data_IF_917515285663
#
_entry.id   IF_917515285663
#
_cell.length_a   1.000
_cell.length_b   1.000
_cell.length_c   1.000
_cell.angle_alpha   90.00
_cell.angle_beta   90.00
_cell.angle_gamma   90.00
#
_symmetry.space_group_name_H-M   'P 1'
#
loop_
_entity.id
_entity.type
_entity.pdbx_description
1 polymer ?
#
# COMPACT_ATOMS: atom_id res chain seq x y z
N UNK A 1 -28.10 51.30 -45.98
CA UNK A 1 -27.63 50.97 -44.73
C UNK A 1 -28.18 50.91 -43.69
N UNK A 2 -28.72 49.57 -42.97
CA UNK A 2 -27.77 48.02 -42.94
C UNK A 2 -28.56 46.61 -42.35
N UNK A 3 -29.28 46.38 -43.27
CA UNK A 3 -30.39 45.46 -43.53
C UNK A 3 -29.53 43.83 -42.90
N UNK A 4 -28.07 44.05 -43.15
CA UNK A 4 -26.65 43.33 -42.77
C UNK A 4 -26.90 43.00 -41.29
N UNK A 5 -26.88 43.94 -40.42
CA UNK A 5 -26.63 44.11 -38.86
C UNK A 5 -27.73 43.20 -37.68
N UNK A 6 -29.09 42.64 -38.69
CA UNK A 6 -29.98 42.35 -37.61
C UNK A 6 -29.97 41.04 -37.53
N UNK A 7 -29.46 40.29 -39.48
CA UNK A 7 -29.04 38.80 -39.01
C UNK A 7 -27.62 38.29 -38.10
N UNK A 8 -26.38 39.24 -38.57
CA UNK A 8 -25.81 39.09 -37.13
C UNK A 8 -26.31 38.75 -35.83
N UNK A 9 -26.71 39.47 -35.16
CA UNK A 9 -27.58 39.34 -33.78
C UNK A 9 -28.84 38.15 -33.50
N UNK A 10 -29.10 37.80 -34.50
CA UNK A 10 -30.07 37.05 -34.12
C UNK A 10 -29.17 35.45 -34.04
N UNK A 11 -28.23 35.51 -35.44
CA UNK A 11 -27.50 34.16 -35.19
C UNK A 11 -26.89 34.10 -33.78
N UNK A 12 -26.00 35.10 -33.48
CA UNK A 12 -24.86 35.05 -32.73
C UNK A 12 -25.32 34.89 -31.05
N UNK A 13 -26.73 35.28 -30.23
CA UNK A 13 -27.57 34.78 -29.55
C UNK A 13 -27.82 33.65 -29.26
N UNK A 14 -28.19 32.98 -29.64
CA UNK A 14 -28.70 31.41 -30.11
C UNK A 14 -27.51 30.44 -30.09
N UNK A 15 -26.42 30.74 -30.44
CA UNK A 15 -25.17 29.86 -30.88
C UNK A 15 -24.11 29.63 -29.20
N UNK A 16 -24.08 31.53 -28.84
CA UNK A 16 -23.55 31.60 -27.44
C UNK A 16 -23.90 31.47 -26.21
N UNK A 17 -25.42 30.93 -26.12
CA UNK A 17 -26.33 30.84 -25.00
C UNK A 17 -26.54 29.28 -24.75
N UNK A 18 -26.07 28.15 -25.70
CA UNK A 18 -26.32 27.17 -25.29
C UNK A 18 -24.79 26.13 -25.11
N UNK A 19 -23.73 26.68 -25.22
CA UNK A 19 -22.30 26.53 -25.04
C UNK A 19 -21.48 26.27 -23.77
N UNK A 20 -22.29 27.53 -22.90
CA UNK A 20 -22.43 27.37 -21.21
C UNK A 20 -22.28 26.51 -20.53
N UNK A 21 -24.02 25.72 -20.72
CA UNK A 21 -24.08 24.42 -19.71
C UNK A 21 -23.03 23.15 -19.92
N UNK A 22 -23.00 23.25 -21.27
CA UNK A 22 -21.54 21.83 -21.83
C UNK A 22 -20.56 22.33 -21.21
N UNK A 23 -20.03 23.20 -21.11
CA UNK A 23 -18.83 23.79 -20.80
C UNK A 23 -18.74 23.68 -19.12
N UNK A 24 -19.79 24.08 -18.29
CA UNK A 24 -19.74 23.85 -16.67
C UNK A 24 -20.19 22.26 -16.72
N UNK A 25 -20.52 21.44 -17.34
CA UNK A 25 -20.92 20.23 -17.13
C UNK A 25 -19.69 19.01 -17.50
N UNK A 26 -18.71 19.41 -18.33
CA UNK A 26 -17.38 19.09 -18.66
C UNK A 26 -16.59 19.54 -17.34
N UNK A 27 -16.72 20.15 -16.49
CA UNK A 27 -15.75 20.94 -15.35
C UNK A 27 -15.90 20.24 -14.51
N UNK A 28 -17.06 20.02 -14.13
CA UNK A 28 -17.26 19.05 -13.18
C UNK A 28 -17.14 17.37 -13.04
N UNK A 29 -16.59 17.18 -14.32
CA UNK A 29 -16.31 15.18 -14.67
C UNK A 29 -15.08 14.89 -14.33
N UNK A 30 -13.96 15.42 -13.65
CA UNK A 30 -12.65 15.34 -13.40
C UNK A 30 -11.94 15.44 -12.29
N UNK A 31 -12.87 15.53 -10.85
CA UNK A 31 -12.07 15.35 -9.99
C UNK A 31 -12.20 13.35 -9.11
N UNK A 32 -12.20 12.62 -10.27
CA UNK A 32 -12.14 11.40 -9.52
C UNK A 32 -10.56 12.15 -8.67
N UNK A 33 -10.27 12.40 -7.85
CA UNK A 33 -9.23 12.22 -6.89
C UNK A 33 -9.21 10.48 -6.18
N UNK A 34 -7.87 10.27 -6.61
CA UNK A 34 -7.37 8.97 -6.76
C UNK A 34 -7.70 8.71 -5.33
N UNK A 35 -8.42 8.16 -4.53
CA UNK A 35 -8.40 7.82 -3.16
C UNK A 35 -6.99 7.04 -2.52
N UNK A 36 -5.99 7.02 -1.47
CA UNK A 36 -4.69 6.21 -1.86
C UNK A 36 -5.09 4.66 -1.68
N UNK A 37 -4.67 3.54 -2.11
CA UNK A 37 -5.51 2.29 -1.56
C UNK A 37 -3.72 1.84 -1.01
N UNK A 38 -4.67 1.51 0.67
CA UNK A 38 -3.85 0.45 1.62
C UNK A 38 -4.20 -0.91 1.03
N UNK A 39 -3.04 -1.32 1.28
CA UNK A 39 -2.49 -2.81 1.27
C UNK A 39 -2.10 -3.48 2.67
N UNK A 40 -3.00 -4.25 3.51
CA UNK A 40 -2.43 -4.49 4.55
C UNK A 40 -2.11 -5.84 5.04
N UNK A 41 -1.49 -6.33 4.56
CA UNK A 41 -0.91 -7.96 4.75
C UNK A 41 -0.23 -8.19 5.71
N UNK A 42 -0.78 -9.75 6.63
CA UNK A 42 -0.40 -9.95 8.00
C UNK A 42 0.32 -11.23 7.52
N UNK A 43 1.41 -12.15 8.23
CA UNK A 43 2.01 -13.39 8.63
C UNK A 43 1.19 -13.95 9.56
N UNK A 44 2.10 -14.86 10.47
CA UNK A 44 1.53 -15.53 11.28
C UNK A 44 1.03 -14.66 12.59
N UNK A 45 0.41 -15.26 13.56
CA UNK A 45 -0.28 -14.65 14.89
C UNK A 45 0.97 -13.92 15.59
N UNK A 46 1.12 -13.31 16.58
CA UNK A 46 1.45 -12.97 17.50
C UNK A 46 2.22 -13.89 18.42
N UNK A 47 0.72 -14.30 18.58
CA UNK A 47 1.48 -15.38 19.36
C UNK A 47 1.73 -16.94 19.41
N UNK A 48 1.94 -17.17 17.89
CA UNK A 48 2.69 -17.70 17.28
C UNK A 48 4.76 -17.40 17.16
N UNK A 49 4.57 -16.32 16.70
CA UNK A 49 5.89 -15.65 16.66
C UNK A 49 6.43 -15.48 18.52
N UNK A 50 5.74 -15.28 19.22
CA UNK A 50 6.32 -15.40 20.72
C UNK A 50 6.80 -16.56 21.32
N UNK A 51 5.74 -17.90 20.62
CA UNK A 51 6.09 -19.28 21.09
C UNK A 51 7.51 -19.67 20.49
N UNK A 52 8.22 -18.99 19.26
CA UNK A 52 8.68 -19.62 18.40
C UNK A 52 10.15 -18.84 19.07
N UNK A 53 10.12 -17.38 19.22
CA UNK A 53 11.00 -16.89 20.29
C UNK A 53 11.49 -17.71 21.49
N UNK A 54 10.10 -17.93 22.61
CA UNK A 54 10.59 -18.30 23.53
C UNK A 54 11.65 -19.67 23.24
N UNK A 55 11.06 -20.36 22.09
CA UNK A 55 11.77 -21.84 21.79
C UNK A 55 13.22 -21.43 21.42
N UNK A 56 13.43 -20.42 20.68
CA UNK A 56 14.77 -20.20 20.45
C UNK A 56 15.93 -19.18 21.59
N UNK A 57 14.96 -18.51 22.45
CA UNK A 57 15.42 -18.64 23.90
C UNK A 57 16.22 -19.32 24.88
N UNK A 58 15.11 -20.42 25.10
CA UNK A 58 15.42 -21.65 25.68
C UNK A 58 16.36 -22.54 24.59
N UNK A 59 16.21 -23.32 23.89
CA UNK A 59 17.73 -23.58 22.97
C UNK A 59 19.22 -22.45 23.01
N UNK A 60 18.68 -21.20 22.70
CA UNK A 60 20.37 -20.54 23.29
C UNK A 60 20.90 -20.87 24.55
N UNK A 61 19.81 -20.56 25.76
CA UNK A 61 20.63 -20.96 26.83
C UNK A 61 21.26 -22.39 27.68
N UNK A 62 20.38 -22.94 26.56
CA UNK A 62 20.53 -24.65 26.94
C UNK A 62 22.32 -24.78 26.21
N UNK A 63 22.61 -23.26 25.14
CA UNK A 63 23.89 -23.67 24.94
C UNK A 63 24.75 -22.65 25.23
N UNK A 64 24.63 -21.88 26.29
CA UNK A 64 24.94 -20.88 26.88
C UNK A 64 25.36 -19.57 26.55
N UNK A 65 24.21 -19.34 25.59
CA UNK A 65 24.29 -17.95 24.95
C UNK A 65 23.10 -17.33 25.31
N UNK A 66 23.56 -16.72 26.79
CA UNK A 66 22.62 -15.74 27.54
C UNK A 66 22.19 -14.68 27.26
N UNK A 67 23.29 -14.08 26.42
CA UNK A 67 23.11 -12.54 26.20
C UNK A 67 21.80 -12.51 24.86
N UNK A 68 21.81 -13.65 23.89
CA UNK A 68 20.51 -14.01 22.86
C UNK A 68 19.90 -14.62 23.01
N UNK A 69 19.76 -15.63 24.32
CA UNK A 69 18.71 -15.69 24.95
C UNK A 69 17.40 -14.84 25.31
N UNK A 70 18.28 -13.60 26.44
CA UNK A 70 17.47 -12.75 26.65
C UNK A 70 16.92 -11.75 25.64
N UNK A 71 17.65 -11.60 24.75
CA UNK A 71 17.21 -10.71 23.35
C UNK A 71 16.05 -11.49 22.80
N UNK A 72 15.92 -12.85 22.74
CA UNK A 72 14.92 -13.31 22.49
C UNK A 72 13.59 -13.71 23.44
N UNK A 73 13.69 -13.58 24.32
CA UNK A 73 12.84 -13.72 25.34
C UNK A 73 12.00 -12.55 24.96
N UNK A 74 13.11 -10.97 25.13
CA UNK A 74 12.25 -9.68 24.99
C UNK A 74 11.04 -9.76 23.43
N UNK A 75 11.53 -10.24 22.90
CA UNK A 75 10.94 -10.49 21.67
C UNK A 75 9.84 -11.06 21.72
N UNK A 76 10.00 -12.45 22.09
CA UNK A 76 8.79 -13.28 22.71
C UNK A 76 7.72 -12.26 23.36
N UNK A 77 8.05 -11.95 24.47
CA UNK A 77 7.38 -10.46 25.16
C UNK A 77 6.26 -9.82 24.42
N UNK A 78 7.22 -9.19 23.44
CA UNK A 78 6.73 -8.05 22.47
C UNK A 78 5.56 -8.49 21.68
N UNK A 79 5.66 -9.74 21.20
CA UNK A 79 5.25 -10.86 20.49
C UNK A 79 3.51 -10.87 21.35
N UNK A 80 3.65 -11.25 22.55
CA UNK A 80 2.82 -12.34 23.24
C UNK A 80 1.32 -11.41 22.88
N UNK A 81 0.79 -10.62 22.87
CA UNK A 81 -0.04 -9.62 22.42
C UNK A 81 -0.18 -8.85 21.10
N UNK A 82 0.71 -9.12 20.73
CA UNK A 82 0.70 -8.63 19.23
C UNK A 82 -0.63 -9.61 18.04
N UNK A 83 -1.16 -8.55 17.11
CA UNK A 83 -2.38 -9.58 16.16
C UNK A 83 -1.56 -10.02 15.28
N UNK A 84 0.34 -9.74 14.68
CA UNK A 84 0.84 -10.16 14.09
C UNK A 84 2.35 -10.48 14.41
N UNK A 85 3.00 -11.62 13.20
CA UNK A 85 4.60 -12.06 13.58
C UNK A 85 5.20 -11.02 12.83
N UNK A 86 4.71 -11.04 11.48
CA UNK A 86 5.38 -9.55 10.43
C UNK A 86 4.05 -8.97 9.85
N UNK A 87 3.88 -7.71 9.35
CA UNK A 87 2.66 -6.69 8.87
C UNK A 87 3.67 -6.48 7.88
N UNK A 88 3.22 -6.51 6.76
CA UNK A 88 3.46 -5.51 5.30
C UNK A 88 2.96 -4.78 4.95
N UNK A 89 2.89 -3.33 4.66
CA UNK A 89 1.70 -2.51 4.69
C UNK A 89 1.93 -1.86 2.99
N UNK A 90 1.56 -1.93 1.85
CA UNK A 90 1.85 -0.86 0.51
C UNK A 90 0.86 -0.10 0.67
N UNK A 91 1.19 1.27 0.46
CA UNK A 91 0.46 2.40 0.20
C UNK A 91 0.06 2.89 -1.17
N UNK A 92 0.00 3.32 -2.08
CA UNK A 92 -0.13 3.68 -3.65
C UNK A 92 -1.16 4.13 -3.96
N UNK A 93 -1.30 4.77 -5.30
CA UNK A 93 -2.50 5.90 -5.38
C UNK A 93 -3.65 4.97 -6.27
N UNK A 94 -4.04 3.83 -6.52
CA UNK A 94 -4.31 3.70 -7.66
C UNK A 94 -6.02 3.80 -8.02
N UNK A 95 -6.39 4.97 -8.75
CA UNK A 95 -7.51 5.07 -9.35
C UNK A 95 -8.29 3.81 -10.60
N UNK A 96 -9.02 3.65 -11.33
CA UNK A 96 -9.78 2.45 -11.67
C UNK A 96 -9.18 1.52 -12.18
N UNK A 97 -8.07 1.79 -13.26
CA UNK A 97 -7.85 0.51 -14.33
C UNK A 97 -6.18 0.68 -14.39
N UNK A 98 -5.29 0.76 -13.40
CA UNK A 98 -3.86 0.74 -13.96
C UNK A 98 -2.93 -0.44 -14.47
N UNK A 99 -3.07 -0.83 -15.22
CA UNK A 99 -2.08 -1.98 -16.16
C UNK A 99 -0.50 -1.49 -15.57
N UNK A 100 -0.42 -0.28 -15.24
CA UNK A 100 1.52 0.62 -15.62
C UNK A 100 1.81 0.02 -13.94
N UNK A 101 2.96 0.84 -14.20
CA UNK A 101 4.19 0.50 -13.18
C UNK A 101 3.81 1.74 -12.33
N UNK A 102 3.62 1.67 -10.79
CA UNK A 102 3.11 2.56 -10.09
C UNK A 102 3.85 3.16 -9.04
N UNK A 103 4.13 4.24 -8.08
CA UNK A 103 4.87 4.55 -7.25
C UNK A 103 4.11 4.08 -5.83
N UNK A 104 4.97 3.74 -4.89
CA UNK A 104 4.07 3.08 -3.89
C UNK A 104 5.27 3.14 -2.88
N UNK A 105 4.34 3.10 -1.49
CA UNK A 105 5.10 3.40 -0.54
C UNK A 105 5.32 1.96 0.50
N UNK A 106 6.29 1.44 0.83
CA UNK A 106 6.64 -0.48 1.39
C UNK A 106 6.89 0.21 2.45
N UNK A 107 6.14 -0.54 3.36
CA UNK A 107 6.62 -0.31 4.88
C UNK A 107 6.50 -2.17 5.58
N UNK A 108 7.64 -2.82 6.49
CA UNK A 108 7.75 -4.03 6.34
C UNK A 108 8.03 -3.80 8.19
N UNK A 109 6.91 -4.46 9.13
CA UNK A 109 6.99 -4.66 10.30
C UNK A 109 7.51 -6.22 10.46
N UNK A 110 8.78 -6.27 11.28
CA UNK A 110 8.90 -7.49 11.93
C UNK A 110 9.46 -7.46 13.36
N UNK A 111 9.30 -8.40 13.89
CA UNK A 111 8.84 -8.94 15.37
C UNK A 111 7.52 -8.31 16.16
N UNK A 112 6.92 -8.81 15.48
CA UNK A 112 5.49 -8.39 16.00
C UNK A 112 4.84 -6.80 15.77
N UNK A 113 6.05 -6.07 15.19
CA UNK A 113 5.84 -4.54 15.05
C UNK A 113 7.13 -3.61 15.85
N UNK A 114 8.36 -4.41 16.24
CA UNK A 114 9.20 -3.86 17.02
C UNK A 114 10.39 -3.50 16.29
N UNK A 115 10.41 -3.73 15.68
CA UNK A 115 11.51 -3.85 13.92
C UNK A 115 10.51 -3.51 13.02
N UNK A 116 11.31 -2.15 12.43
CA UNK A 116 10.77 -1.68 11.08
C UNK A 116 10.28 -0.50 10.90
N UNK A 117 9.35 -0.06 10.46
CA UNK A 117 7.82 0.36 9.85
C UNK A 117 8.50 1.51 8.99
N UNK A 118 9.68 1.93 8.80
CA UNK A 118 10.37 3.05 7.73
C UNK A 118 9.60 3.00 6.56
N UNK A 119 9.18 3.65 6.02
CA UNK A 119 8.45 4.14 4.79
C UNK A 119 9.68 3.62 3.65
N UNK A 120 9.82 2.88 2.76
CA UNK A 120 10.52 2.32 1.77
C UNK A 120 9.94 3.05 -0.08
N UNK A 121 10.45 3.62 -0.20
CA UNK A 121 9.50 4.42 -1.51
C UNK A 121 9.96 2.96 -2.58
N UNK A 122 9.11 2.43 -3.08
CA UNK A 122 8.42 0.76 -4.08
C UNK A 122 7.69 1.70 -5.16
N UNK A 123 8.06 0.29 -5.94
CA UNK A 123 6.81 0.61 -7.33
C UNK A 123 6.06 -0.66 -7.40
N UNK A 124 4.51 -0.76 -7.51
CA UNK A 124 3.39 -2.00 -7.48
C UNK A 124 3.43 -1.87 -8.82
N UNK A 125 3.11 -3.10 -9.01
CA UNK A 125 2.72 -3.23 -11.06
C UNK A 125 1.72 -4.48 -11.10
N UNK A 126 0.81 -4.57 -11.66
CA UNK A 126 -0.22 -5.76 -11.74
C UNK A 126 0.25 -6.34 -13.03
N UNK A 127 0.87 -7.46 -12.87
CA UNK A 127 0.58 -8.02 -14.23
C UNK A 127 -0.01 -9.68 -14.14
N UNK A 128 -1.29 -10.05 -14.89
CA UNK A 128 -1.89 -10.79 -15.08
C UNK A 128 -2.66 -11.15 -13.41
N UNK A 129 -2.10 -11.85 -12.56
CA UNK A 129 -3.28 -12.05 -11.40
C UNK A 129 -2.22 -12.21 -10.11
N UNK A 130 -0.80 -11.20 -10.41
CA UNK A 130 -0.09 -11.08 -9.15
C UNK A 130 0.04 -9.28 -9.43
N UNK A 131 0.21 -8.86 -8.17
CA UNK A 131 0.73 -7.32 -7.88
C UNK A 131 2.09 -8.03 -7.23
N UNK A 132 3.01 -6.91 -7.63
CA UNK A 132 4.22 -7.11 -7.38
C UNK A 132 4.84 -6.12 -7.02
N UNK A 133 5.53 -6.01 -5.93
CA UNK A 133 5.94 -5.18 -5.01
C UNK A 133 7.44 -4.57 -5.22
N UNK A 134 7.93 -3.85 -5.85
CA UNK A 134 9.34 -3.93 -5.77
C UNK A 134 10.29 -2.61 -5.37
N UNK A 135 10.81 -2.71 -4.47
CA UNK A 135 11.94 -1.82 -3.71
C UNK A 135 12.94 -2.19 -3.06
N UNK A 136 13.83 -0.90 -3.21
CA UNK A 136 15.47 -1.38 -3.01
C UNK A 136 16.21 -1.00 -1.50
N UNK A 137 16.33 -2.62 -1.20
CA UNK A 137 16.61 -2.78 0.04
C UNK A 137 18.22 -2.43 0.61
N UNK A 138 18.41 -1.07 1.44
CA UNK A 138 19.17 -0.55 1.56
C UNK A 138 21.13 -1.47 1.92
N UNK A 139 20.49 -2.11 3.14
CA UNK A 139 21.21 -2.75 3.71
C UNK A 139 21.83 -3.75 2.95
N UNK A 140 20.95 -4.86 2.28
CA UNK A 140 20.85 -5.99 1.17
C UNK A 140 22.03 -5.38 0.09
N UNK A 141 21.85 -3.90 -0.30
CA UNK A 141 22.05 -3.19 -1.48
C UNK A 141 21.44 -4.11 -3.25
N UNK A 142 20.18 -4.36 -2.81
CA UNK A 142 19.80 -5.00 -3.95
C UNK A 142 18.34 -4.73 -4.13
N UNK A 143 17.74 -5.15 -5.22
CA UNK A 143 16.19 -5.01 -5.45
C UNK A 143 15.55 -6.21 -4.55
N UNK A 144 14.69 -6.27 -4.25
CA UNK A 144 14.00 -6.83 -3.50
C UNK A 144 12.33 -6.59 -3.69
N UNK A 145 11.42 -7.84 -3.53
CA UNK A 145 9.70 -8.12 -4.65
C UNK A 145 9.22 -9.09 -3.11
N UNK A 146 7.65 -8.09 -3.16
CA UNK A 146 6.55 -8.56 -2.80
C UNK A 146 5.50 -8.87 -3.68
N UNK A 147 5.39 -10.62 -3.68
CA UNK A 147 3.82 -10.84 -4.52
C UNK A 147 2.92 -10.86 -3.39
N UNK A 148 1.84 -9.62 -4.45
CA UNK A 148 0.43 -10.47 -3.75
C UNK A 148 -0.07 -11.12 -5.19
N UNK A 149 -0.78 -12.34 -4.71
CA UNK A 149 -1.96 -13.51 -5.45
C UNK A 149 -3.52 -12.16 -5.59
N UNK A 150 -3.55 -11.89 -6.92
CA UNK A 150 -4.77 -10.85 -7.20
C UNK A 150 -5.92 -11.37 -6.27
N UNK A 151 -6.23 -12.91 -6.37
CA UNK A 151 -7.38 -13.33 -6.25
C UNK A 151 -7.73 -13.71 -4.46
N UNK A 152 -6.50 -14.45 -4.10
CA UNK A 152 -6.28 -14.96 -2.81
C UNK A 152 -5.97 -14.44 -1.69
N UNK A 153 -5.48 -12.70 -2.06
CA UNK A 153 -4.54 -12.14 -1.25
C UNK A 153 -3.64 -12.41 -0.39
N UNK A 154 -3.00 -13.60 -0.79
CA UNK A 154 -2.00 -14.38 -0.36
C UNK A 154 -0.53 -13.62 -0.93
N UNK A 155 0.27 -13.54 0.09
CA UNK A 155 1.70 -12.98 -0.19
C UNK A 155 2.81 -13.56 0.50
N UNK A 156 3.59 -12.45 0.14
CA UNK A 156 5.33 -12.91 0.69
C UNK A 156 6.21 -12.73 -0.41
N UNK A 157 7.88 -12.68 0.20
CA UNK A 157 8.79 -13.06 -0.22
C UNK A 157 9.10 -14.12 -1.40
N UNK A 158 9.74 -13.58 -2.49
CA UNK A 158 9.98 -15.31 -3.54
C UNK A 158 8.80 -15.77 -3.77
N UNK A 159 9.07 -17.05 -3.23
CA UNK A 159 7.92 -18.10 -3.55
C UNK A 159 7.05 -18.58 -2.21
N UNK A 160 7.53 -18.04 -0.88
CA UNK A 160 6.22 -18.14 -0.18
C UNK A 160 5.82 -16.87 -0.12
N UNK A 161 4.38 -17.66 0.65
CA UNK A 161 2.63 -17.39 0.70
C UNK A 161 2.28 -16.83 2.06
N UNK A 162 3.22 -16.54 3.01
CA UNK A 162 3.10 -16.62 4.49
C UNK A 162 2.25 -15.50 4.97
N UNK A 163 1.99 -14.40 4.18
CA UNK A 163 0.88 -13.29 4.03
C UNK A 163 0.05 -13.66 3.86
N UNK A 164 -1.28 -13.08 4.93
CA UNK A 164 -2.74 -12.98 4.08
C UNK A 164 -2.84 -11.17 3.94
N UNK A 165 -3.38 -10.82 2.89
CA UNK A 165 -3.29 -9.21 2.87
C UNK A 165 -5.27 -8.77 2.51
N UNK A 166 -5.36 -7.80 3.11
CA UNK A 166 -6.74 -6.85 2.87
C UNK A 166 -6.96 -5.79 2.43
N UNK A 167 -7.65 -5.18 1.96
CA UNK A 167 -7.51 -3.67 1.68
C UNK A 167 -8.35 -3.19 2.57
N UNK A 168 -7.48 -1.82 2.74
CA UNK A 168 -7.32 -0.77 4.02
C UNK A 168 -8.12 0.34 3.48
N UNK A 169 -9.25 0.96 3.17
CA UNK A 169 -9.59 2.29 3.28
C UNK A 169 -8.57 3.64 3.88
N UNK A 170 -8.28 4.12 3.08
CA UNK A 170 -7.02 5.14 3.67
C UNK A 170 -7.89 6.71 3.49
N UNK A 171 -8.01 7.27 4.56
CA UNK A 171 -8.62 8.58 4.24
C UNK A 171 -7.29 9.19 4.25
N UNK A 172 -6.89 10.62 3.41
CA UNK A 172 -6.57 11.41 2.95
C UNK A 172 -5.99 12.31 4.13
N UNK A 173 -6.84 12.08 5.42
CA UNK A 173 -6.82 13.53 6.32
C UNK A 173 -6.05 13.64 7.57
N UNK A 174 -5.02 12.45 7.16
CA UNK A 174 -3.62 11.82 7.74
C UNK A 174 -2.65 12.42 7.62
N UNK A 175 -2.22 13.03 6.71
CA UNK A 175 -1.40 13.89 6.55
C UNK A 175 -1.02 15.33 6.15
N UNK A 176 -2.29 16.06 6.98
CA UNK A 176 -2.49 17.29 6.96
C UNK A 176 -2.14 17.75 8.10
N UNK A 177 -1.51 17.04 9.24
CA UNK A 177 -0.99 17.67 10.55
C UNK A 177 0.25 17.91 10.73
#
# INVERSE_FOLDING_TARGET
MNTLLMFYSMIYKHTCQRLLPVATALLIGVTADAAPRRMACLSETGESSARYWSEQAKNNRNFGNLDKANQFEQNAAYCEASEYGRKVVVTFDAGPNAADIQSADFQLYTICGFEGGDIIPAKINLKEDTYTVSYYHNYYRMMRYFHIDRDSLAAGFVDQRDFQCRFESYDLSDKLL
#
